data_IF_619256221600
#
_entry.id   IF_619256221600
#
_cell.length_a   1.000
_cell.length_b   1.000
_cell.length_c   1.000
_cell.angle_alpha   90.00
_cell.angle_beta   90.00
_cell.angle_gamma   90.00
#
_symmetry.space_group_name_H-M   'P 1'
#
loop_
_entity.id
_entity.type
_entity.pdbx_description
1 polymer ?
#
# COMPACT_ATOMS: atom_id res chain seq x y z
N UNK A 1 -41.12 -45.06 0.21
CA UNK A 1 -40.67 -43.66 -0.60
C UNK A 1 -41.51 -42.66 0.06
N UNK A 2 -40.78 -42.41 1.18
CA UNK A 2 -41.67 -40.88 2.21
C UNK A 2 -41.15 -39.77 1.54
N UNK A 3 -41.84 -39.02 0.83
CA UNK A 3 -41.54 -37.87 0.30
C UNK A 3 -41.84 -36.86 1.54
N UNK A 4 -41.03 -36.22 1.94
CA UNK A 4 -41.21 -35.03 2.79
C UNK A 4 -42.00 -34.16 2.16
N UNK A 5 -42.97 -33.54 2.78
CA UNK A 5 -43.59 -32.57 2.13
C UNK A 5 -43.38 -31.26 3.03
N UNK A 6 -42.31 -30.32 2.51
CA UNK A 6 -42.26 -29.27 3.23
C UNK A 6 -43.39 -28.06 3.11
N UNK A 7 -44.03 -27.78 4.39
CA UNK A 7 -45.52 -26.96 4.20
C UNK A 7 -44.77 -25.43 3.27
N UNK A 8 -45.54 -25.07 2.20
CA UNK A 8 -45.36 -24.39 1.18
C UNK A 8 -45.35 -23.33 1.36
N UNK A 9 -45.60 -22.78 2.93
CA UNK A 9 -45.49 -21.71 3.72
C UNK A 9 -44.07 -21.56 4.38
N UNK A 10 -43.44 -22.15 4.84
CA UNK A 10 -42.05 -22.50 5.40
C UNK A 10 -41.16 -22.29 3.97
N UNK A 11 -41.74 -22.84 3.07
CA UNK A 11 -40.44 -22.18 1.83
C UNK A 11 -40.76 -20.61 1.33
N UNK A 12 -41.77 -20.02 1.75
CA UNK A 12 -42.23 -19.09 1.01
C UNK A 12 -41.59 -17.97 2.03
N UNK A 13 -41.54 -18.34 3.51
CA UNK A 13 -41.04 -17.60 4.75
C UNK A 13 -39.15 -17.68 4.66
N UNK A 14 -38.70 -18.54 4.20
CA UNK A 14 -37.12 -18.80 3.85
C UNK A 14 -36.65 -18.23 2.87
N UNK A 15 -37.76 -18.21 1.84
CA UNK A 15 -37.30 -17.58 0.32
C UNK A 15 -37.43 -15.89 1.05
N UNK A 16 -38.46 -15.45 1.47
CA UNK A 16 -38.54 -14.41 2.48
C UNK A 16 -37.14 -13.74 2.99
N UNK A 17 -36.38 -14.63 3.91
CA UNK A 17 -35.60 -14.02 4.62
C UNK A 17 -34.20 -13.98 4.31
N UNK A 18 -34.09 -15.17 2.78
CA UNK A 18 -32.73 -14.75 2.14
C UNK A 18 -32.78 -14.00 1.23
N UNK A 19 -34.01 -13.18 0.87
CA UNK A 19 -34.25 -12.30 -0.32
C UNK A 19 -34.15 -10.76 0.36
N UNK A 20 -34.31 -10.63 2.27
CA UNK A 20 -33.83 -9.65 2.61
C UNK A 20 -32.52 -9.86 3.42
N UNK A 21 -32.12 -10.90 3.31
CA UNK A 21 -30.44 -11.19 4.32
C UNK A 21 -29.23 -11.01 3.19
N UNK A 22 -29.64 -11.41 2.04
CA UNK A 22 -28.69 -10.67 0.96
C UNK A 22 -28.77 -9.47 0.59
N UNK A 23 -29.31 -8.72 0.42
CA UNK A 23 -29.26 -7.51 -0.41
C UNK A 23 -28.58 -6.37 1.45
N UNK A 24 -28.83 -6.95 2.58
CA UNK A 24 -28.35 -6.92 4.10
C UNK A 24 -26.78 -7.13 4.11
N UNK A 25 -26.34 -8.26 4.05
CA UNK A 25 -25.20 -8.60 3.74
C UNK A 25 -24.54 -8.21 2.78
N UNK A 26 -25.22 -7.20 1.72
CA UNK A 26 -24.35 -6.89 0.38
C UNK A 26 -24.23 -5.74 0.75
N UNK A 27 -25.37 -4.93 1.49
CA UNK A 27 -24.86 -3.69 2.14
C UNK A 27 -24.04 -3.26 2.80
N UNK A 28 -23.93 -4.13 3.89
CA UNK A 28 -23.14 -3.77 4.98
C UNK A 28 -21.39 -4.71 4.44
N UNK A 29 -21.57 -5.34 3.18
CA UNK A 29 -20.12 -5.91 2.77
C UNK A 29 -19.86 -4.32 1.89
N UNK A 30 -20.60 -3.99 0.87
CA UNK A 30 -20.45 -2.71 0.07
C UNK A 30 -20.13 -1.34 1.04
N UNK A 31 -20.45 -0.96 2.50
CA UNK A 31 -19.99 -0.15 3.10
C UNK A 31 -18.76 -0.15 3.98
N UNK A 32 -18.28 -1.55 4.32
CA UNK A 32 -17.17 -2.09 4.86
C UNK A 32 -16.04 -2.15 3.17
N UNK A 33 -16.60 -2.61 2.49
CA UNK A 33 -15.19 -2.48 1.02
C UNK A 33 -15.01 -1.09 0.20
N UNK A 34 -15.71 0.41 1.18
CA UNK A 34 -15.38 1.13 0.80
C UNK A 34 -14.20 2.07 1.54
N UNK A 35 -13.15 1.60 0.63
CA UNK A 35 -11.80 2.53 1.26
C UNK A 35 -12.41 3.42 2.52
N UNK A 36 -11.88 3.00 4.15
CA UNK A 36 -12.54 4.44 4.55
C UNK A 36 -11.58 5.40 4.10
N UNK A 37 -12.16 6.52 4.11
CA UNK A 37 -11.41 7.92 3.64
C UNK A 37 -9.59 8.51 4.54
N UNK A 38 -9.03 8.51 4.10
CA UNK A 38 -7.60 8.57 4.72
C UNK A 38 -7.94 8.92 6.03
N UNK A 39 -7.06 8.59 7.01
CA UNK A 39 -7.59 8.66 8.39
C UNK A 39 -6.56 10.06 8.78
N UNK A 40 -7.55 10.97 8.77
CA UNK A 40 -6.29 12.18 9.16
C UNK A 40 -6.51 12.89 11.19
N UNK A 41 -7.74 10.92 11.85
CA UNK A 41 -7.22 11.49 13.46
C UNK A 41 -6.18 11.72 13.93
N UNK A 42 -5.73 11.84 14.89
CA UNK A 42 -4.38 12.24 16.32
C UNK A 42 -4.06 10.66 16.52
N UNK A 43 -4.75 9.76 15.96
CA UNK A 43 -3.93 8.53 17.29
C UNK A 43 -4.18 7.57 15.66
N UNK A 44 -4.65 5.78 16.47
CA UNK A 44 -4.50 4.93 15.63
C UNK A 44 -5.90 4.97 15.06
N UNK A 45 -6.33 4.60 13.98
CA UNK A 45 -7.39 4.21 12.83
C UNK A 45 -8.31 3.24 14.20
N UNK A 46 -9.89 3.20 13.89
CA UNK A 46 -10.27 2.88 14.96
C UNK A 46 -10.53 1.46 13.99
N UNK A 47 -11.00 0.53 14.85
CA UNK A 47 -11.19 -0.89 14.23
C UNK A 47 -9.74 -1.53 13.33
N UNK A 48 -8.28 -0.66 13.74
CA UNK A 48 -7.43 -1.14 12.56
C UNK A 48 -6.95 -2.50 12.46
N UNK A 49 -7.21 -3.23 13.43
CA UNK A 49 -7.14 -5.10 13.18
C UNK A 49 -8.05 -5.41 12.43
N UNK A 50 -9.50 -5.01 12.37
CA UNK A 50 -10.36 -5.53 12.12
C UNK A 50 -10.78 -5.20 10.14
N UNK A 51 -9.90 -3.78 9.97
CA UNK A 51 -9.76 -3.36 9.11
C UNK A 51 -9.00 -4.04 7.82
N UNK A 52 -7.61 -4.05 8.60
CA UNK A 52 -6.38 -5.16 8.13
C UNK A 52 -6.73 -6.57 7.73
N UNK A 53 -7.51 -6.97 9.20
CA UNK A 53 -7.72 -8.71 8.39
C UNK A 53 -8.63 -8.96 7.34
N UNK A 54 -9.79 -7.69 7.43
CA UNK A 54 -11.09 -7.81 6.13
C UNK A 54 -9.86 -7.50 4.86
N UNK A 55 -8.95 -6.35 4.99
CA UNK A 55 -8.81 -6.01 3.44
C UNK A 55 -7.90 -7.37 2.97
N UNK A 56 -6.48 -7.99 4.55
CA UNK A 56 -6.21 -9.21 4.10
C UNK A 56 -7.29 -10.54 3.30
N UNK A 57 -7.91 -10.47 4.12
CA UNK A 57 -9.16 -11.70 3.34
C UNK A 57 -9.31 -11.28 2.27
N UNK A 58 -9.72 -10.28 1.82
CA UNK A 58 -10.51 -9.91 0.46
C UNK A 58 -9.32 -9.66 -0.45
N UNK A 59 -7.76 -9.25 -0.73
CA UNK A 59 -7.48 -9.30 -1.33
C UNK A 59 -7.61 -10.14 -2.35
N UNK A 60 -7.40 -9.99 -3.40
CA UNK A 60 -7.34 -11.18 -4.93
C UNK A 60 -8.28 -12.30 -4.81
N UNK A 61 -9.79 -12.34 -4.52
CA UNK A 61 -10.40 -12.99 -4.15
C UNK A 61 -10.70 -14.40 -5.01
N UNK A 62 -10.21 -15.49 -4.40
CA UNK A 62 -10.98 -16.47 -5.50
C UNK A 62 -11.35 -17.83 -3.88
N UNK A 63 -12.58 -18.38 -4.80
CA UNK A 63 -13.83 -18.48 -3.90
C UNK A 63 -12.92 -19.97 -3.03
N UNK A 64 -12.17 -20.83 -3.36
CA UNK A 64 -12.07 -22.20 -3.34
C UNK A 64 -10.90 -22.24 -1.88
N UNK A 65 -10.11 -20.87 -1.60
CA UNK A 65 -9.87 -21.31 -0.45
C UNK A 65 -9.81 -20.23 0.51
N UNK A 66 -10.98 -19.79 0.67
CA UNK A 66 -11.71 -18.68 2.36
C UNK A 66 -11.08 -19.10 3.31
N UNK A 67 -10.76 -20.46 4.19
CA UNK A 67 -10.81 -21.21 5.41
C UNK A 67 -9.32 -21.09 5.61
N UNK A 68 -8.87 -21.60 4.60
CA UNK A 68 -7.13 -21.17 5.03
C UNK A 68 -6.40 -19.86 4.65
N UNK A 69 -7.30 -19.40 3.78
CA UNK A 69 -6.70 -17.70 3.56
C UNK A 69 -7.34 -16.78 5.00
N UNK A 70 -8.63 -17.43 5.99
CA UNK A 70 -8.79 -16.43 7.25
C UNK A 70 -7.91 -17.03 8.11
N UNK A 71 -7.27 -18.24 8.16
CA UNK A 71 -6.34 -18.59 9.23
C UNK A 71 -5.01 -17.96 8.83
N UNK A 72 -4.49 -17.96 7.86
CA UNK A 72 -3.11 -17.03 6.72
C UNK A 72 -3.38 -15.76 7.49
N UNK A 73 -4.68 -15.33 7.04
CA UNK A 73 -4.69 -13.41 7.32
C UNK A 73 -4.75 -13.44 8.65
N UNK A 74 -4.94 -14.24 9.76
CA UNK A 74 -4.87 -14.23 11.33
C UNK A 74 -3.21 -13.93 11.66
N UNK A 75 -2.75 -15.00 11.44
CA UNK A 75 -1.22 -15.06 11.69
C UNK A 75 -0.35 -13.86 11.01
N UNK A 76 -0.91 -13.17 10.06
CA UNK A 76 -0.19 -12.07 9.50
C UNK A 76 -0.82 -10.49 10.08
N UNK A 77 -2.32 -10.66 10.61
CA UNK A 77 -2.76 -9.76 11.64
C UNK A 77 -1.85 -9.88 12.89
N UNK A 78 -1.59 -11.07 13.51
CA UNK A 78 -1.19 -11.25 14.70
C UNK A 78 0.75 -10.80 14.42
N UNK A 79 1.52 -11.34 13.23
CA UNK A 79 2.56 -10.63 13.05
C UNK A 79 2.84 -8.95 12.89
N UNK A 80 1.90 -7.96 12.54
CA UNK A 80 1.53 -6.97 12.27
C UNK A 80 1.28 -6.41 13.58
N UNK A 81 0.27 -6.90 14.37
CA UNK A 81 -0.02 -6.95 15.75
C UNK A 81 1.90 -6.27 16.78
N UNK A 82 2.26 -7.68 16.74
CA UNK A 82 3.53 -7.96 17.23
C UNK A 82 5.05 -6.75 16.94
N UNK A 83 4.98 -6.45 15.70
CA UNK A 83 5.35 -5.21 15.54
C UNK A 83 5.51 -3.89 16.22
N UNK A 84 4.39 -3.36 16.80
CA UNK A 84 4.51 -2.14 17.01
C UNK A 84 3.96 -2.14 18.72
N UNK A 85 3.33 -3.43 18.81
CA UNK A 85 2.21 -3.55 20.29
C UNK A 85 3.34 -3.28 21.62
N UNK A 86 3.20 -2.47 22.70
CA UNK A 86 3.59 -2.57 23.93
C UNK A 86 4.88 -1.63 23.34
N UNK A 87 5.07 -1.25 22.89
CA UNK A 87 6.91 -0.81 22.61
C UNK A 87 6.21 0.91 22.41
N UNK A 88 7.79 1.77 23.14
CA UNK A 88 7.72 2.80 22.44
C UNK A 88 7.26 3.63 21.03
N UNK A 89 6.10 4.37 20.83
CA UNK A 89 6.05 4.93 19.21
C UNK A 89 6.99 5.36 18.68
N UNK A 90 8.04 5.79 19.29
CA UNK A 90 8.83 6.43 18.53
C UNK A 90 10.71 5.40 18.56
N UNK A 91 10.19 3.96 19.23
CA UNK A 91 11.31 3.10 19.01
C UNK A 91 10.94 2.01 17.94
N UNK A 92 9.89 1.98 17.13
CA UNK A 92 9.59 0.91 16.26
C UNK A 92 10.36 1.09 15.29
N UNK A 93 11.01 -0.17 14.77
CA UNK A 93 12.14 -0.08 13.45
C UNK A 93 11.48 -1.31 12.59
N UNK A 94 12.21 -0.88 11.37
CA UNK A 94 11.62 -1.69 10.13
C UNK A 94 12.04 -3.38 10.29
N UNK A 95 13.30 -3.48 10.99
CA UNK A 95 13.57 -4.93 11.52
C UNK A 95 12.17 -5.64 12.08
N UNK A 96 11.54 -4.26 13.19
CA UNK A 96 10.37 -5.65 13.95
C UNK A 96 9.28 -5.56 13.16
N UNK A 97 9.04 -5.24 11.88
CA UNK A 97 8.00 -5.61 10.64
C UNK A 97 8.80 -7.29 9.99
N UNK A 98 10.20 -7.16 9.99
CA UNK A 98 10.65 -8.60 8.88
C UNK A 98 10.01 -9.70 9.50
N UNK A 99 9.15 -9.84 10.61
CA UNK A 99 8.67 -11.43 10.40
C UNK A 99 7.07 -11.43 9.79
N UNK A 100 6.77 -10.24 9.58
CA UNK A 100 5.86 -10.12 9.15
C UNK A 100 5.63 -9.96 7.46
N UNK A 101 6.98 -9.37 6.75
CA UNK A 101 7.23 -9.30 5.46
C UNK A 101 7.60 -10.68 5.32
N UNK A 102 8.03 -11.11 5.90
CA UNK A 102 8.93 -12.92 5.45
C UNK A 102 7.71 -13.75 5.36
N UNK A 103 6.70 -13.62 6.39
CA UNK A 103 5.37 -14.49 6.18
C UNK A 103 4.71 -14.33 4.77
N UNK A 104 4.89 -12.98 4.35
CA UNK A 104 4.53 -12.72 2.83
C UNK A 104 5.12 -12.80 2.04
N UNK A 105 4.90 -13.74 1.14
CA UNK A 105 6.00 -13.70 -0.29
C UNK A 105 5.10 -12.64 -1.46
N UNK A 106 6.14 -11.86 -1.53
CA UNK A 106 5.52 -10.73 -2.31
C UNK A 106 5.89 -11.17 -3.85
N UNK A 107 5.10 -11.06 -4.95
CA UNK A 107 5.19 -10.98 -6.14
C UNK A 107 5.16 -9.95 -6.98
N UNK A 108 5.87 -9.50 -7.30
CA UNK A 108 5.90 -8.32 -8.26
C UNK A 108 6.06 -8.68 -9.56
N UNK A 109 5.12 -8.24 -10.34
CA UNK A 109 5.39 -8.59 -12.09
C UNK A 109 6.47 -7.68 -12.87
N UNK A 110 7.60 -8.77 -13.81
CA UNK A 110 8.24 -7.55 -13.96
C UNK A 110 7.72 -6.80 -14.80
N UNK A 111 8.88 -5.88 -15.44
CA UNK A 111 8.21 -4.91 -15.97
C UNK A 111 7.25 -3.74 -15.89
N UNK A 112 6.53 -4.57 -14.22
CA UNK A 112 5.29 -3.51 -13.88
C UNK A 112 5.82 -2.35 -12.71
N UNK A 113 6.50 -2.41 -12.00
CA UNK A 113 6.89 -1.62 -10.79
C UNK A 113 6.87 -0.72 -10.68
N UNK A 114 6.09 -0.11 -10.54
CA UNK A 114 5.74 1.59 -10.20
C UNK A 114 5.97 2.48 -8.16
N UNK A 115 7.39 2.87 -8.60
CA UNK A 115 7.35 3.62 -7.66
C UNK A 115 6.81 5.36 -8.00
N UNK A 116 7.03 5.70 -6.74
CA UNK A 116 6.82 7.42 -6.41
C UNK A 116 6.94 8.31 -5.11
N UNK A 117 7.32 9.02 -5.62
CA UNK A 117 7.58 10.38 -4.38
C UNK A 117 6.74 11.31 -4.24
N UNK A 118 6.42 11.75 -3.74
CA UNK A 118 5.08 12.86 -2.79
C UNK A 118 4.45 13.02 -4.56
N UNK A 119 4.33 12.25 -5.15
CA UNK A 119 3.10 11.95 -6.70
C UNK A 119 2.13 10.74 -5.91
N UNK A 120 1.50 10.95 -4.96
CA UNK A 120 0.50 9.75 -4.89
C UNK A 120 -0.89 9.52 -6.21
N UNK A 121 -1.54 10.82 -5.95
CA UNK A 121 -2.50 10.53 -7.23
C UNK A 121 -2.23 10.86 -8.83
N UNK A 122 -0.78 11.10 -8.94
CA UNK A 122 -0.10 11.15 -10.37
C UNK A 122 0.08 9.32 -10.74
N UNK A 123 0.55 8.91 -9.81
CA UNK A 123 0.94 7.71 -9.54
C UNK A 123 -0.41 6.77 -9.58
N UNK A 124 -1.04 6.60 -8.65
CA UNK A 124 -1.91 5.96 -9.46
C UNK A 124 -2.71 6.18 -10.41
N UNK A 125 -2.97 7.69 -10.88
CA UNK A 125 -3.71 7.81 -12.38
C UNK A 125 -2.57 7.02 -13.16
N UNK A 126 -1.21 7.09 -13.39
CA UNK A 126 -1.14 6.35 -14.67
C UNK A 126 -0.63 4.78 -14.16
N UNK A 127 -0.70 4.22 -13.15
CA UNK A 127 -0.60 3.18 -13.14
C UNK A 127 -2.01 2.39 -13.26
N UNK A 128 -2.93 2.88 -13.37
CA UNK A 128 -4.36 2.66 -13.78
C UNK A 128 -4.57 2.64 -15.48
N UNK A 129 -4.02 3.70 -16.02
CA UNK A 129 -3.83 3.66 -17.33
C UNK A 129 -2.67 2.81 -18.36
N UNK A 130 -1.74 2.52 -17.47
CA UNK A 130 -1.17 1.66 -18.18
C UNK A 130 -0.78 0.96 -17.48
N UNK A 131 -1.77 -0.21 -16.56
CA UNK A 131 -1.45 -1.05 -16.10
C UNK A 131 -0.30 -1.98 -15.45
N UNK A 132 0.11 -0.93 -14.76
CA UNK A 132 1.43 -0.73 -13.74
C UNK A 132 0.87 -1.17 -12.17
N UNK A 133 1.89 -1.93 -11.39
CA UNK A 133 1.97 -2.50 -10.08
C UNK A 133 2.64 -1.63 -9.27
N UNK A 134 1.83 -0.78 -8.33
CA UNK A 134 2.60 0.09 -7.30
C UNK A 134 3.14 -0.61 -6.05
N UNK A 135 3.10 -0.08 -4.63
CA UNK A 135 3.19 -0.64 -3.66
C UNK A 135 2.45 -1.29 -2.75
N UNK A 136 0.85 -0.08 -2.75
CA UNK A 136 -0.27 -0.78 -2.27
C UNK A 136 -0.91 -1.52 -3.52
N UNK A 137 -0.81 -1.93 -4.95
CA UNK A 137 -1.74 -3.20 -4.82
C UNK A 137 -0.76 -4.12 -4.43
N UNK A 138 0.41 -4.45 -3.60
CA UNK A 138 0.48 -5.37 -2.68
C UNK A 138 0.08 -5.95 -1.90
N UNK A 139 -0.10 -6.94 -0.97
CA UNK A 139 -0.74 -7.42 0.01
C UNK A 139 -0.67 -6.60 1.62
N UNK A 140 0.11 -6.54 1.89
CA UNK A 140 0.64 -5.58 2.70
C UNK A 140 0.54 -4.18 3.00
N UNK A 141 0.74 -3.41 1.30
CA UNK A 141 0.63 -2.26 0.99
C UNK A 141 -1.40 -2.29 0.96
N UNK A 142 -1.80 -2.81 0.74
CA UNK A 142 -3.42 -2.81 0.68
C UNK A 142 -3.63 -3.14 1.98
N UNK A 143 -3.55 -3.73 2.78
CA UNK A 143 -4.10 -3.70 3.91
C UNK A 143 -3.88 -2.17 4.89
N UNK A 144 -2.58 -1.47 4.68
CA UNK A 144 -2.75 -0.43 5.55
C UNK A 144 -2.37 0.83 4.67
N UNK A 145 -3.30 0.90 3.56
CA UNK A 145 -3.23 2.19 2.86
C UNK A 145 -4.41 3.34 3.46
N UNK A 146 -4.00 4.19 3.81
CA UNK A 146 -4.62 5.37 4.23
C UNK A 146 -4.92 5.11 5.63
N UNK A 147 -4.35 4.13 6.58
CA UNK A 147 -4.36 4.19 7.99
C UNK A 147 -3.30 4.44 8.78
N UNK A 148 -3.49 5.00 9.74
CA UNK A 148 -2.58 5.33 10.87
C UNK A 148 -2.60 4.40 11.99
N UNK A 149 -1.48 3.92 12.91
CA UNK A 149 -1.45 3.28 14.41
C UNK A 149 -0.10 3.86 14.97
N UNK A 150 -0.06 3.15 15.87
CA UNK A 150 0.88 3.52 16.82
C UNK A 150 0.48 2.84 18.63
N UNK A 151 1.90 1.72 18.98
CA UNK A 151 1.20 0.98 20.19
C UNK A 151 1.42 2.20 21.25
N UNK A 152 1.21 1.61 22.57
CA UNK A 152 0.97 2.08 23.91
C UNK A 152 2.32 1.43 24.31
N UNK A 153 3.59 1.80 25.34
CA UNK A 153 4.67 1.32 25.83
C UNK A 153 3.91 0.82 27.06
N UNK A 154 3.02 1.21 28.15
CA UNK A 154 2.76 0.35 29.01
C UNK A 154 1.55 -0.12 28.92
N UNK A 155 0.69 -0.78 27.82
CA UNK A 155 -0.58 -1.27 27.30
C UNK A 155 0.21 -2.11 26.09
N UNK A 156 -1.18 -3.42 26.40
CA UNK A 156 -1.12 -4.18 24.97
C UNK A 156 -2.28 -3.41 23.91
N UNK A 157 -2.40 -2.55 23.88
CA UNK A 157 -3.38 -1.98 23.34
C UNK A 157 -3.20 -0.44 22.36
N UNK A 158 -4.05 -0.54 21.12
CA UNK A 158 -3.35 0.73 20.19
C UNK A 158 -4.02 2.24 20.93
N UNK A 159 -2.74 3.14 20.90
CA UNK A 159 -3.07 4.76 21.00
C UNK A 159 -3.72 5.08 20.37
N UNK A 160 -5.32 5.30 20.82
CA UNK A 160 -6.00 6.44 19.94
C UNK A 160 -6.06 7.65 19.99
N UNK A 161 -5.63 8.13 21.02
CA UNK A 161 -5.57 9.65 21.22
C UNK A 161 -4.61 10.19 20.07
N UNK A 162 -2.84 9.81 20.41
CA UNK A 162 -1.97 9.97 19.34
C UNK A 162 -1.20 9.50 19.45
N UNK A 163 -1.26 9.50 18.34
CA UNK A 163 0.31 8.46 17.66
C UNK A 163 1.29 9.85 17.03
N UNK A 164 2.38 9.25 17.32
CA UNK A 164 3.24 10.71 16.41
C UNK A 164 4.17 10.68 14.90
N UNK A 165 4.34 11.86 14.68
CA UNK A 165 3.89 12.18 13.38
C UNK A 165 5.25 11.49 12.77
N UNK A 166 5.61 11.95 11.62
CA UNK A 166 7.04 11.32 10.92
C UNK A 166 7.88 12.60 11.12
N UNK A 167 7.64 13.50 11.53
CA UNK A 167 8.50 14.40 12.01
C UNK A 167 9.21 14.76 13.35
N UNK A 168 7.91 13.81 14.37
CA UNK A 168 8.06 13.80 15.28
C UNK A 168 9.74 12.64 16.22
N UNK A 169 9.75 11.88 15.17
CA UNK A 169 10.59 10.98 15.70
C UNK A 169 11.54 10.20 14.36
N UNK A 170 12.47 10.04 15.23
CA UNK A 170 12.77 9.40 13.40
C UNK A 170 12.41 7.73 12.27
N UNK A 171 11.95 7.31 14.10
CA UNK A 171 11.48 6.18 13.04
C UNK A 171 9.90 5.96 13.86
N UNK A 172 8.63 6.23 13.15
CA UNK A 172 7.07 5.82 13.81
C UNK A 172 7.14 4.30 13.55
N UNK A 173 5.41 3.88 14.17
CA UNK A 173 5.60 2.17 13.43
C UNK A 173 4.84 2.48 12.53
N UNK A 174 4.03 3.67 11.78
CA UNK A 174 3.52 3.70 10.38
C UNK A 174 4.80 4.04 9.54
N UNK A 175 6.01 4.76 9.77
CA UNK A 175 6.88 4.65 8.86
C UNK A 175 8.14 3.88 9.08
N UNK A 176 8.62 2.98 9.88
CA UNK A 176 8.84 1.60 10.24
C UNK A 176 8.30 0.91 9.19
N UNK A 177 7.00 0.48 9.50
CA UNK A 177 6.39 -0.13 8.33
C UNK A 177 6.45 0.07 6.90
N UNK A 178 6.20 1.02 6.04
CA UNK A 178 6.54 1.37 5.40
C UNK A 178 7.78 1.66 4.39
N UNK A 179 8.93 1.77 4.99
CA UNK A 179 9.79 1.59 5.25
C UNK A 179 10.44 -0.03 4.88
N UNK A 180 9.69 -0.85 5.65
CA UNK A 180 10.49 -2.37 5.60
C UNK A 180 9.21 -3.12 4.14
N UNK A 181 8.23 -2.33 4.13
CA UNK A 181 7.93 -3.04 2.54
C UNK A 181 8.04 -2.46 1.81
N UNK A 182 8.47 -1.16 1.51
CA UNK A 182 8.91 -0.31 0.49
C UNK A 182 10.31 -0.98 -0.18
N UNK A 183 11.60 -1.79 0.83
CA UNK A 183 12.54 -2.09 0.79
C UNK A 183 12.07 -3.78 0.03
N UNK A 184 11.14 -4.24 0.23
CA UNK A 184 11.06 -5.90 0.20
C UNK A 184 10.17 -5.50 -1.43
N UNK A 185 9.79 -4.48 -1.73
CA UNK A 185 8.85 -4.04 -3.18
C UNK A 185 10.67 -4.30 -3.92
N UNK A 186 10.92 -3.10 -3.80
CA UNK A 186 12.29 -2.25 -4.65
C UNK A 186 13.01 -3.98 -4.81
N UNK A 187 13.62 -4.28 -3.68
CA UNK A 187 13.88 -6.25 -3.51
C UNK A 187 13.37 -6.79 -5.07
N UNK A 188 12.42 -7.27 -4.58
CA UNK A 188 11.13 -8.12 -5.71
C UNK A 188 11.08 -7.58 -7.08
N UNK A 189 11.40 -6.44 -7.20
CA UNK A 189 11.13 -5.52 -8.90
C UNK A 189 12.16 -5.90 -9.67
N UNK A 190 11.68 -6.35 -10.81
CA UNK A 190 12.74 -6.83 -12.04
C UNK A 190 12.35 -6.46 -13.68
N UNK A 191 13.18 -6.19 -14.23
CA UNK A 191 12.98 -5.95 -15.47
C UNK A 191 12.70 -4.28 -15.74
N UNK A 192 12.05 -3.81 -16.77
CA UNK A 192 11.88 -2.14 -16.45
C UNK A 192 11.38 -1.81 -14.99
N UNK A 193 11.65 -0.69 -14.45
CA UNK A 193 10.92 -0.34 -13.12
C UNK A 193 10.93 1.29 -13.60
N UNK A 194 9.66 1.76 -13.35
CA UNK A 194 9.30 3.15 -13.30
C UNK A 194 9.62 4.14 -12.11
N UNK A 195 9.47 5.26 -11.77
CA UNK A 195 8.86 5.75 -10.96
C UNK A 195 8.74 7.49 -11.17
N UNK A 196 7.27 7.71 -10.98
CA UNK A 196 6.71 8.96 -10.84
C UNK A 196 7.36 10.20 -10.03
N UNK A 197 7.47 10.84 -10.18
CA UNK A 197 8.09 12.02 -9.94
C UNK A 197 7.00 13.17 -9.91
N UNK A 198 6.42 14.29 -8.78
CA UNK A 198 5.85 15.18 -9.27
C UNK A 198 6.85 16.42 -9.87
N UNK A 199 6.71 16.93 -10.65
CA UNK A 199 7.54 18.13 -11.48
C UNK A 199 7.30 19.19 -10.97
N UNK A 200 6.36 20.02 -10.60
CA UNK A 200 5.85 20.85 -9.91
C UNK A 200 6.17 20.91 -9.05
N UNK A 201 7.18 20.28 -7.78
CA UNK A 201 8.04 20.92 -7.07
C UNK A 201 9.50 21.29 -6.99
N UNK A 202 9.79 22.46 -6.89
CA UNK A 202 11.04 22.55 -6.64
C UNK A 202 12.16 21.55 -6.47
N UNK A 203 12.27 20.04 -5.86
CA UNK A 203 12.72 19.40 -5.75
C UNK A 203 12.03 17.91 -6.08
N UNK A 204 11.68 17.22 -6.74
CA UNK A 204 10.54 16.27 -7.39
C UNK A 204 11.64 14.98 -6.60
N UNK A 205 12.96 14.86 -6.92
CA UNK A 205 13.81 14.00 -6.06
C UNK A 205 14.25 14.14 -4.77
N UNK A 206 13.94 13.76 -4.06
CA UNK A 206 14.68 14.06 -2.51
C UNK A 206 15.28 12.47 -1.64
N UNK A 207 16.45 12.47 -1.63
CA UNK A 207 17.23 11.49 -0.92
C UNK A 207 16.56 10.96 0.23
N UNK A 208 15.96 12.07 0.79
CA UNK A 208 15.15 11.83 2.23
C UNK A 208 13.60 10.95 2.54
N UNK A 209 13.45 11.14 0.60
CA UNK A 209 12.08 10.49 0.86
C UNK A 209 11.82 8.89 0.54
N UNK A 210 11.39 8.15 1.16
CA UNK A 210 11.07 6.39 1.16
C UNK A 210 11.64 6.21 -0.37
N UNK A 211 11.54 6.95 -1.70
CA UNK A 211 11.53 6.58 -2.31
C UNK A 211 13.46 6.65 -2.49
N UNK A 212 13.99 7.65 -2.47
CA UNK A 212 14.97 8.17 -2.15
C UNK A 212 16.25 7.35 -1.20
N UNK A 213 15.37 7.22 0.07
CA UNK A 213 16.49 6.59 1.14
C UNK A 213 16.57 5.05 1.07
N UNK A 214 15.39 4.16 0.45
CA UNK A 214 14.79 2.98 0.87
C UNK A 214 14.60 2.30 -0.54
N UNK A 215 13.79 2.84 -1.11
CA UNK A 215 13.69 1.81 -2.50
C UNK A 215 14.38 1.54 -3.36
N UNK A 216 15.14 3.32 -4.04
CA UNK A 216 16.45 3.36 -5.28
C UNK A 216 17.91 2.60 -4.75
N UNK A 217 17.64 3.23 -3.68
CA UNK A 217 19.43 2.10 -2.70
C UNK A 217 18.78 0.44 -2.73
N UNK A 218 18.00 -0.26 -2.84
CA UNK A 218 17.89 -1.51 -2.60
C UNK A 218 17.04 -2.46 -4.13
N UNK A 219 16.90 -1.56 -5.35
CA UNK A 219 17.01 -1.99 -6.74
C UNK A 219 17.99 -2.80 -6.71
N UNK A 220 17.85 -4.14 -7.18
CA UNK A 220 19.13 -5.34 -7.58
C UNK A 220 19.51 -4.75 -8.95
N UNK A 221 20.33 -4.57 -8.88
CA UNK A 221 20.94 -4.51 -10.24
C UNK A 221 20.99 -6.11 -11.10
N UNK A 222 20.79 -7.46 -10.60
CA UNK A 222 20.96 -8.12 -11.47
C UNK A 222 19.55 -8.60 -11.75
N UNK A 223 18.55 -8.11 -11.56
CA UNK A 223 17.16 -8.23 -11.78
C UNK A 223 16.17 -7.17 -12.47
N UNK A 224 16.98 -5.51 -12.59
CA UNK A 224 16.11 -4.42 -12.78
C UNK A 224 17.39 -4.04 -13.98
N UNK A 225 16.96 -3.57 -14.92
CA UNK A 225 17.62 -3.32 -16.43
C UNK A 225 17.76 -1.76 -16.25
N UNK A 226 16.41 -1.44 -15.72
CA UNK A 226 16.24 0.59 -16.59
C UNK A 226 15.41 0.73 -15.54
N UNK A 227 15.55 1.95 -14.96
CA UNK A 227 15.17 2.86 -14.29
C UNK A 227 14.13 3.79 -15.15
N UNK A 228 12.83 4.07 -15.41
CA UNK A 228 12.30 5.85 -16.14
C UNK A 228 11.58 6.32 -15.31
N UNK A 229 12.58 7.51 -14.88
CA UNK A 229 11.95 8.33 -14.26
C UNK A 229 10.78 9.26 -14.94
N UNK A 230 9.12 9.07 -14.74
CA UNK A 230 7.96 9.95 -15.45
C UNK A 230 7.90 11.15 -14.05
N UNK A 231 8.65 12.31 -14.76
CA UNK A 231 8.38 14.01 -14.40
C UNK A 231 7.03 14.24 -15.10
N UNK A 232 6.30 14.47 -14.12
CA UNK A 232 4.84 15.19 -14.48
C UNK A 232 5.00 16.25 -14.26
N UNK A 233 4.30 17.31 -15.47
CA UNK A 233 4.17 18.58 -14.76
C UNK A 233 2.53 18.95 -15.04
N UNK A 234 1.79 19.75 -14.14
CA UNK A 234 1.07 20.06 -13.66
C UNK A 234 0.65 21.22 -14.57
N UNK A 235 -0.44 21.51 -15.50
CA UNK A 235 -0.52 22.75 -16.29
C UNK A 235 -0.41 23.93 -15.14
N UNK A 236 -0.03 25.05 -16.02
CA UNK A 236 0.12 26.37 -14.92
C UNK A 236 1.05 26.33 -13.67
N UNK A 237 2.08 25.17 -13.52
CA UNK A 237 3.06 25.14 -12.38
C UNK A 237 3.91 25.24 -12.38
N UNK A 238 5.17 25.83 -12.11
CA UNK A 238 6.67 25.57 -12.09
C UNK A 238 7.11 24.20 -12.19
N UNK A 239 8.22 23.93 -13.44
CA UNK A 239 8.38 22.84 -13.92
C UNK A 239 9.63 22.55 -13.70
N UNK A 240 10.23 21.74 -13.14
CA UNK A 240 11.54 21.17 -13.10
C UNK A 240 11.61 19.82 -13.64
N UNK A 241 12.59 20.10 -14.77
CA UNK A 241 12.68 19.06 -15.75
C UNK A 241 13.61 17.83 -15.53
N UNK A 242 13.54 16.82 -16.30
CA UNK A 242 14.92 16.05 -16.10
C UNK A 242 16.18 16.18 -16.30
N UNK A 243 16.56 17.47 -16.47
CA UNK A 243 17.67 18.37 -16.38
C UNK A 243 17.94 18.93 -15.32
N UNK A 244 17.32 19.04 -14.11
CA UNK A 244 17.50 19.36 -12.88
C UNK A 244 18.24 18.79 -12.15
N UNK A 245 19.01 19.84 -11.27
CA UNK A 245 19.97 19.08 -10.15
C UNK A 245 19.24 17.74 -9.17
N UNK A 246 18.34 17.66 -9.08
CA UNK A 246 17.66 16.95 -7.93
C UNK A 246 17.77 15.48 -8.64
N UNK A 247 17.01 15.63 -10.48
CA UNK A 247 16.89 14.78 -11.05
C UNK A 247 18.35 13.99 -11.45
N UNK A 248 19.34 14.82 -11.90
CA UNK A 248 20.79 14.45 -12.12
C UNK A 248 21.51 13.69 -10.72
N UNK A 249 21.29 14.01 -9.82
CA UNK A 249 21.77 13.29 -8.35
C UNK A 249 20.83 12.13 -8.69
N UNK A 250 19.52 11.81 -8.76
CA UNK A 250 18.69 10.33 -8.96
C UNK A 250 19.68 9.62 -10.01
N UNK A 251 20.08 10.26 -10.73
CA UNK A 251 20.83 9.71 -12.13
C UNK A 251 21.56 9.05 -11.61
N UNK A 252 22.30 10.11 -10.97
CA UNK A 252 24.06 9.49 -10.80
C UNK A 252 23.89 8.37 -9.44
N UNK A 253 22.82 8.46 -8.59
CA UNK A 253 22.42 7.09 -7.37
C UNK A 253 21.92 5.26 -8.88
N UNK A 254 21.65 6.03 -9.48
CA UNK A 254 20.85 4.49 -10.45
C UNK A 254 22.04 3.77 -11.26
N UNK A 255 23.08 5.00 -11.63
CA UNK A 255 24.03 4.89 -12.75
C UNK A 255 25.39 3.93 -12.07
N UNK A 256 25.66 4.67 -10.63
CA UNK A 256 26.71 4.01 -9.93
C UNK A 256 26.07 2.55 -9.37
N UNK A 257 24.63 2.09 -9.26
CA UNK A 257 24.20 0.80 -9.11
C UNK A 257 24.40 -0.37 -9.95
N UNK A 258 25.12 0.68 -11.50
CA UNK A 258 25.20 -0.40 -12.84
C UNK A 258 23.46 -0.53 -13.57
N UNK A 259 22.35 0.27 -13.28
CA UNK A 259 21.00 0.52 -13.66
C UNK A 259 21.03 1.37 -14.57
N UNK A 260 20.59 1.39 -15.89
CA UNK A 260 20.04 2.35 -16.72
C UNK A 260 19.23 3.45 -16.55
N UNK A 261 19.17 4.76 -16.49
CA UNK A 261 18.78 5.53 -16.21
C UNK A 261 17.94 6.26 -17.70
N UNK A 262 16.38 6.80 -17.67
CA UNK A 262 16.03 7.48 -18.77
C UNK A 262 14.75 8.40 -17.47
N UNK A 263 14.81 9.56 -18.07
CA UNK A 263 14.28 10.91 -17.87
C UNK A 263 13.29 11.09 -18.96
N UNK A 264 12.11 11.14 -18.36
CA UNK A 264 10.61 11.58 -19.47
C UNK A 264 10.12 12.68 -19.00
N UNK A 265 10.05 14.04 -19.46
CA UNK A 265 9.05 14.83 -19.09
C UNK A 265 7.52 14.84 -19.64
N UNK A 266 6.52 14.66 -18.77
CA UNK A 266 5.31 14.49 -19.20
C UNK A 266 4.45 15.66 -18.95
N UNK A 267 3.74 16.19 -19.92
CA UNK A 267 2.67 17.68 -20.14
C UNK A 267 1.43 16.71 -20.01
N UNK A 268 1.03 15.61 -20.23
CA UNK A 268 -0.18 15.65 -20.99
C UNK A 268 -0.62 14.31 -20.48
N UNK A 269 -1.06 14.22 -18.68
CA UNK A 269 -0.74 13.06 -17.97
C UNK A 269 -2.98 13.28 -18.20
N UNK A 270 -3.33 12.45 -19.35
CA UNK A 270 -5.35 12.35 -19.17
C UNK A 270 -5.60 11.42 -18.41
N UNK A 271 -5.88 11.78 -16.80
CA UNK A 271 -6.51 10.97 -16.25
C UNK A 271 -7.67 12.40 -16.18
N UNK A 272 -8.38 12.24 -16.75
CA UNK A 272 -9.82 12.72 -16.33
C UNK A 272 -9.74 12.54 -14.69
N UNK A 273 -9.71 12.95 -13.98
CA UNK A 273 -10.66 13.43 -12.83
C UNK A 273 -11.78 13.36 -12.48
N UNK A 274 -12.43 12.22 -13.02
CA UNK A 274 -14.06 11.95 -12.71
C UNK A 274 -13.69 11.73 -11.25
N UNK A 275 -14.07 12.57 -10.49
CA UNK A 275 -14.30 11.96 -8.95
C UNK A 275 -15.48 11.49 -8.47
#
# INVERSE_FOLDING_TARGET
MAVCGIPTKCCAVLCLLVLIAIPVIVVVTLKWARNPEAWNGPGSTRDFFNIVLHRCILHKWTLELLYHRRETCLKIRDAFKNAFISKNPCSVTKEDYEPLVRLVKQTVPCNKSLFWSKAKELAHCFAKVRGMFMLEDTLLGHMADDLNWCGNSSSAELNYENCPRWSDCKDTAVSAFWKAISQNFAESACGEVHVVLNGSLNEPFSKKSIFGSVEVVHLDAKKVLELHALVIHQPSKYRELCSSSSLQQLKSIVEARKIKFLCRDITDLTCSLHA
#
